data_IF_506904386235
#
_entry.id   IF_506904386235
#
_cell.length_a   1.000
_cell.length_b   1.000
_cell.length_c   1.000
_cell.angle_alpha   90.00
_cell.angle_beta   90.00
_cell.angle_gamma   90.00
#
_symmetry.space_group_name_H-M   'P 1'
#
loop_
_entity.id
_entity.type
_entity.pdbx_description
1 polymer ?
#
# COMPACT_ATOMS: atom_id res chain seq x y z
N UNK A 1 -7.42 14.07 -24.90
CA UNK A 1 -7.54 15.10 -23.96
C UNK A 1 -6.23 16.10 -23.76
N UNK A 2 -6.18 17.15 -23.04
CA UNK A 2 -4.62 17.69 -22.77
C UNK A 2 -4.68 17.38 -21.13
N UNK A 3 -3.52 17.25 -21.00
CA UNK A 3 -3.41 17.49 -19.33
C UNK A 3 -3.36 18.99 -19.17
N UNK A 4 -4.12 19.42 -17.98
CA UNK A 4 -3.75 20.76 -17.15
C UNK A 4 -2.46 20.97 -16.60
N UNK A 5 -2.49 22.53 -16.54
CA UNK A 5 -0.52 22.83 -15.72
C UNK A 5 -0.93 22.23 -14.56
N UNK A 6 -0.16 21.77 -13.83
CA UNK A 6 0.13 21.32 -12.19
C UNK A 6 0.00 22.82 -11.47
N UNK A 7 -0.49 22.43 -10.30
CA UNK A 7 -1.03 23.45 -9.60
C UNK A 7 0.63 24.40 -8.71
N UNK A 8 0.18 26.08 -9.13
CA UNK A 8 1.64 26.79 -9.07
C UNK A 8 1.97 26.53 -7.73
N UNK A 9 3.65 26.80 -7.43
CA UNK A 9 4.31 25.80 -6.06
C UNK A 9 4.55 25.11 -5.19
N UNK A 10 3.93 23.94 -6.38
CA UNK A 10 4.30 22.31 -5.53
C UNK A 10 4.70 21.68 -6.54
N UNK A 11 5.89 21.85 -6.08
CA UNK A 11 7.02 20.93 -7.46
C UNK A 11 7.92 19.63 -6.71
N UNK A 12 7.08 19.07 -5.71
CA UNK A 12 7.28 17.66 -4.93
C UNK A 12 5.88 16.77 -5.34
N UNK A 13 6.23 15.34 -5.79
CA UNK A 13 5.37 14.56 -5.72
C UNK A 13 5.80 13.86 -5.06
N UNK A 14 4.53 13.55 -4.22
CA UNK A 14 4.56 12.27 -3.11
C UNK A 14 4.10 11.09 -3.31
N UNK A 15 3.57 10.87 -4.06
CA UNK A 15 3.26 9.43 -4.91
C UNK A 15 1.30 9.65 -4.88
N UNK A 16 0.93 9.06 -5.56
CA UNK A 16 -0.84 8.77 -5.58
C UNK A 16 -1.18 7.93 -6.90
N UNK A 17 -2.60 7.28 -6.50
CA UNK A 17 -2.87 6.36 -7.55
C UNK A 17 -4.50 6.80 -8.23
N UNK A 18 -4.88 5.98 -9.18
CA UNK A 18 -6.62 6.64 -10.12
C UNK A 18 -5.97 7.71 -11.04
N UNK A 19 -4.93 8.26 -11.17
CA UNK A 19 -4.53 9.35 -11.79
C UNK A 19 -4.44 10.43 -11.22
N UNK A 20 -4.42 10.44 -9.87
CA UNK A 20 -4.28 11.86 -8.93
C UNK A 20 -3.04 12.04 -8.79
N UNK A 21 -2.40 13.44 -8.29
CA UNK A 21 -1.12 13.38 -7.91
C UNK A 21 -0.75 14.81 -6.76
N UNK A 22 -0.39 13.61 -5.78
CA UNK A 22 -0.08 14.30 -4.15
C UNK A 22 1.07 15.25 -4.24
N UNK A 23 1.04 16.66 -4.23
CA UNK A 23 1.74 17.87 -4.57
C UNK A 23 1.72 18.73 -3.19
N UNK A 24 3.15 18.89 -3.14
CA UNK A 24 3.71 19.60 -1.97
C UNK A 24 4.54 20.77 -2.44
N UNK A 25 4.63 21.92 -1.47
CA UNK A 25 5.32 23.04 -1.82
C UNK A 25 6.81 22.83 -1.17
N UNK A 26 6.71 21.94 0.15
CA UNK A 26 8.31 21.42 0.80
C UNK A 26 8.19 19.60 1.26
N UNK A 27 9.30 18.89 1.19
CA UNK A 27 8.83 17.51 1.41
C UNK A 27 8.94 17.82 3.17
N UNK A 28 10.24 18.56 4.05
CA UNK A 28 9.79 18.41 5.38
C UNK A 28 8.92 19.09 6.21
N UNK A 29 8.55 20.44 5.86
CA UNK A 29 7.93 21.18 6.22
C UNK A 29 6.84 22.33 5.69
N UNK A 30 5.88 21.25 4.70
CA UNK A 30 4.99 21.37 4.04
C UNK A 30 3.72 22.73 4.47
N UNK A 31 3.36 23.29 3.72
CA UNK A 31 2.44 24.64 4.37
C UNK A 31 1.51 23.95 3.47
N UNK A 32 1.73 23.15 2.26
CA UNK A 32 0.58 22.99 0.78
C UNK A 32 0.75 21.78 0.84
N UNK A 33 -0.21 20.89 0.75
CA UNK A 33 -1.03 19.57 0.18
C UNK A 33 -1.69 19.35 -0.50
N UNK A 34 -1.81 19.00 -1.61
CA UNK A 34 -3.05 18.94 -2.60
C UNK A 34 -3.12 17.81 -3.49
N UNK A 35 -3.72 17.21 -3.45
CA UNK A 35 -4.31 16.07 -4.74
C UNK A 35 -4.82 16.72 -6.16
N UNK A 36 -4.06 16.53 -7.30
CA UNK A 36 -4.57 17.25 -8.21
C UNK A 36 -5.17 15.80 -9.43
N UNK A 37 -5.89 15.94 -10.25
CA UNK A 37 -5.89 15.01 -11.48
C UNK A 37 -5.95 15.71 -12.93
N UNK A 38 -4.94 15.67 -13.37
CA UNK A 38 -4.22 16.78 -14.70
C UNK A 38 -5.39 16.93 -15.56
N UNK A 39 -5.94 15.54 -15.72
CA UNK A 39 -7.59 15.60 -16.66
C UNK A 39 -8.62 16.72 -16.97
N UNK A 40 -9.11 16.55 -15.08
CA UNK A 40 -10.22 17.50 -15.22
C UNK A 40 -9.61 18.60 -14.43
N UNK A 41 -8.46 18.65 -13.74
CA UNK A 41 -8.21 19.35 -13.33
C UNK A 41 -8.36 19.98 -11.79
N UNK A 42 -9.48 18.35 -11.32
CA UNK A 42 -9.45 18.58 -10.19
C UNK A 42 -8.67 18.93 -9.22
N UNK A 43 -8.93 19.65 -7.83
CA UNK A 43 -7.76 20.00 -6.48
C UNK A 43 -9.09 19.39 -5.24
N UNK A 44 -7.38 19.11 -4.90
CA UNK A 44 -8.19 18.54 -3.27
C UNK A 44 -7.12 19.11 -2.42
N UNK A 45 -7.60 20.00 -1.65
CA UNK A 45 -6.59 20.10 0.02
C UNK A 45 -6.56 19.13 0.75
N UNK A 46 -5.20 18.65 1.23
CA UNK A 46 -5.47 18.02 2.44
C UNK A 46 -4.60 18.82 3.71
N UNK A 47 -4.88 18.33 5.04
CA UNK A 47 -4.23 18.50 5.70
C UNK A 47 -2.71 18.38 5.78
N UNK A 48 -1.73 19.41 6.19
CA UNK A 48 -0.45 19.54 6.08
C UNK A 48 0.67 18.40 7.40
N UNK A 49 1.07 17.68 6.81
CA UNK A 49 2.14 16.90 7.53
C UNK A 49 3.69 17.04 7.27
N UNK A 50 3.90 17.20 7.94
CA UNK A 50 5.16 17.42 8.55
C UNK A 50 6.46 15.91 8.13
N UNK A 51 7.58 15.97 6.96
CA UNK A 51 8.60 14.94 6.90
C UNK A 51 7.08 14.03 6.12
N UNK A 52 6.81 14.45 5.34
CA UNK A 52 5.04 13.21 4.23
C UNK A 52 6.43 12.48 3.43
N UNK A 53 6.09 11.55 3.55
CA UNK A 53 6.57 9.99 2.59
C UNK A 53 5.97 10.06 1.54
N UNK A 54 4.77 9.11 1.43
CA UNK A 54 3.84 9.48 0.54
C UNK A 54 2.66 8.88 0.94
N UNK A 55 2.11 9.41 0.01
CA UNK A 55 0.20 9.61 -0.44
C UNK A 55 -0.19 8.60 -0.99
N UNK A 56 -1.33 7.42 -0.47
CA UNK A 56 -2.10 7.04 -1.32
C UNK A 56 -3.68 6.90 -1.26
N UNK A 57 -4.63 6.65 -2.45
CA UNK A 57 -5.57 6.60 -2.17
C UNK A 57 -6.33 5.01 -2.49
N UNK A 58 -7.69 5.19 -1.62
CA UNK A 58 -7.97 3.52 -1.55
C UNK A 58 -8.80 3.30 -2.77
N UNK A 59 -9.25 4.80 -3.41
CA UNK A 59 -10.57 4.72 -4.50
C UNK A 59 -10.15 5.91 -5.26
N UNK A 60 -10.86 6.25 -6.34
CA UNK A 60 -10.84 7.35 -7.06
C UNK A 60 -11.91 8.65 -6.29
N UNK A 61 -11.08 9.87 -5.74
CA UNK A 61 -11.94 10.49 -5.48
C UNK A 61 -13.24 11.54 -5.93
N UNK A 62 -13.29 11.43 -7.53
CA UNK A 62 -14.15 11.89 -8.23
C UNK A 62 -15.29 10.72 -8.30
N UNK A 63 -15.35 9.44 -8.81
CA UNK A 63 -16.48 8.47 -8.23
C UNK A 63 -16.92 7.74 -7.48
N UNK A 64 -15.89 8.10 -6.10
CA UNK A 64 -16.06 7.47 -4.85
C UNK A 64 -16.19 8.57 -3.70
N UNK A 65 -17.35 8.75 -2.81
CA UNK A 65 -17.27 9.42 -2.07
C UNK A 65 -17.00 8.89 -0.56
N UNK A 66 -16.33 7.82 -0.78
CA UNK A 66 -15.98 7.36 0.26
C UNK A 66 -14.57 6.38 0.35
N UNK A 67 -13.66 7.45 -0.52
CA UNK A 67 -12.41 7.44 -0.74
C UNK A 67 -12.07 7.66 0.66
N UNK A 68 -10.58 7.15 1.36
CA UNK A 68 -9.45 7.66 2.14
C UNK A 68 -8.50 7.95 1.62
N UNK A 69 -7.68 8.70 1.65
CA UNK A 69 -6.25 8.78 1.63
C UNK A 69 -5.74 8.38 2.25
N UNK A 70 -4.49 7.89 2.72
CA UNK A 70 -3.12 6.96 3.37
C UNK A 70 -1.99 7.98 3.61
N UNK A 71 -1.18 8.56 4.27
CA UNK A 71 -0.20 8.69 4.45
C UNK A 71 1.00 8.40 5.30
N UNK A 72 2.21 8.05 4.55
CA UNK A 72 3.57 7.57 5.42
C UNK A 72 4.10 9.00 6.02
N UNK A 73 4.38 8.44 7.25
CA UNK A 73 5.36 10.11 7.62
C UNK A 73 6.05 9.13 8.35
N UNK A 74 7.86 9.82 8.19
CA UNK A 74 8.81 9.56 8.62
C UNK A 74 9.23 9.79 10.19
N UNK A 75 9.07 8.75 10.87
CA UNK A 75 9.64 8.80 12.04
C UNK A 75 11.27 7.89 12.51
N UNK A 76 12.26 9.21 12.61
CA UNK A 76 13.43 8.50 13.15
C UNK A 76 14.21 8.66 11.64
N UNK A 77 15.54 7.30 12.15
CA UNK A 77 16.10 7.14 10.57
C UNK A 77 15.42 6.17 9.79
N UNK A 78 15.03 5.30 10.06
CA UNK A 78 14.29 4.00 9.38
C UNK A 78 12.85 4.29 9.67
N UNK A 79 12.27 4.69 10.50
CA UNK A 79 11.02 4.30 10.99
C UNK A 79 9.83 4.88 10.39
N UNK A 80 8.49 4.50 9.91
CA UNK A 80 7.58 5.53 9.32
C UNK A 80 5.96 4.63 10.28
N UNK A 81 5.29 5.80 9.94
CA UNK A 81 4.10 5.67 10.66
C UNK A 81 2.89 5.74 9.25
N UNK A 82 1.69 5.09 9.53
CA UNK A 82 0.52 5.59 8.41
C UNK A 82 -0.23 5.92 8.79
N UNK A 83 -1.12 7.05 8.79
CA UNK A 83 -1.77 8.11 9.03
C UNK A 83 -3.08 7.84 7.88
N UNK A 84 -4.19 7.79 8.38
CA UNK A 84 -5.44 7.66 7.79
C UNK A 84 -6.47 9.54 7.75
N UNK A 85 -6.85 9.81 6.75
CA UNK A 85 -7.80 11.07 6.57
C UNK A 85 -8.46 10.25 5.70
N UNK A 86 -9.79 10.89 6.11
CA UNK A 86 -11.17 10.65 5.21
C UNK A 86 -11.69 12.28 4.72
N UNK A 87 -12.33 12.31 3.34
CA UNK A 87 -13.15 13.14 3.47
C UNK A 87 -13.68 14.48 4.41
N UNK A 88 -13.47 15.67 4.44
CA UNK A 88 -14.29 16.66 5.69
C UNK A 88 -13.62 16.06 6.95
N UNK A 89 -12.59 15.50 7.09
CA UNK A 89 -11.62 15.29 8.31
C UNK A 89 -10.72 16.58 8.62
N UNK A 90 -11.10 17.16 9.75
CA UNK A 90 -9.86 18.06 9.67
C UNK A 90 -8.48 18.09 10.29
N UNK A 91 -8.16 16.67 10.64
CA UNK A 91 -6.73 16.51 10.36
C UNK A 91 -6.64 14.70 10.27
N UNK A 92 -5.74 14.04 10.36
CA UNK A 92 -4.94 13.20 10.06
C UNK A 92 -4.96 12.66 11.02
N UNK A 93 -5.42 11.34 11.11
CA UNK A 93 -5.52 10.15 11.86
C UNK A 93 -4.19 8.82 12.36
N UNK A 94 -3.67 8.90 13.46
CA UNK A 94 -2.80 7.78 13.09
C UNK A 94 -3.50 6.35 13.41
N UNK A 95 -3.01 5.37 12.43
CA UNK A 95 -3.81 3.89 12.20
C UNK A 95 -3.37 3.16 13.46
N UNK A 96 -1.19 3.01 13.51
CA UNK A 96 -1.25 1.86 14.07
C UNK A 96 0.09 2.86 15.02
N UNK A 97 -0.10 3.14 15.88
CA UNK A 97 0.26 3.87 17.20
C UNK A 97 2.18 3.26 17.42
N UNK A 98 1.88 1.30 17.59
CA UNK A 98 3.31 1.07 17.58
C UNK A 98 4.44 1.27 16.57
N UNK A 99 4.07 2.02 15.39
CA UNK A 99 5.25 2.31 14.01
C UNK A 99 5.57 1.16 13.33
N UNK A 100 5.87 0.81 12.49
CA UNK A 100 6.78 0.51 11.89
C UNK A 100 8.23 0.78 11.20
N UNK A 101 8.68 -0.51 10.49
CA UNK A 101 9.78 0.43 9.80
C UNK A 101 9.18 1.18 8.41
N UNK A 102 9.85 0.94 7.65
CA UNK A 102 10.00 1.69 6.40
C UNK A 102 9.02 0.86 5.85
N UNK A 103 8.02 1.60 4.96
CA UNK A 103 6.49 0.80 4.37
C UNK A 103 7.15 0.80 2.94
N UNK A 104 7.48 -0.29 2.18
CA UNK A 104 7.74 -0.34 0.91
C UNK A 104 6.33 -0.74 0.09
N UNK A 105 5.39 -1.06 0.65
CA UNK A 105 4.14 -1.54 -0.37
C UNK A 105 2.56 -0.86 0.62
N UNK A 106 1.93 -0.62 -0.20
CA UNK A 106 0.49 -0.94 0.35
C UNK A 106 -0.08 -1.01 -0.84
N UNK A 107 -1.43 -1.89 -0.14
CA UNK A 107 -2.45 -2.75 -1.39
C UNK A 107 -4.02 -2.34 -0.58
N UNK A 108 -5.04 -2.12 -1.31
CA UNK A 108 -5.76 -1.31 -0.54
C UNK A 108 -6.87 -2.91 -0.57
N UNK A 109 -8.15 -3.73 0.07
CA UNK A 109 -8.92 -4.85 -0.06
C UNK A 109 -9.58 -5.04 0.68
N UNK A 110 -11.26 -5.24 0.08
CA UNK A 110 -12.56 -5.79 1.07
C UNK A 110 -12.45 -4.82 2.30
N UNK A 111 -12.18 -3.20 1.85
CA UNK A 111 -12.30 -2.26 2.96
C UNK A 111 -11.16 -1.99 4.07
N UNK A 112 -10.41 -2.77 3.71
CA UNK A 112 -9.23 -2.63 4.61
C UNK A 112 -7.71 -2.66 3.67
N UNK A 113 -6.81 -2.04 4.33
CA UNK A 113 -5.16 -1.49 4.20
C UNK A 113 -4.28 -2.44 4.67
N UNK A 114 -3.67 -3.07 3.53
CA UNK A 114 -2.45 -3.93 3.89
C UNK A 114 -1.05 -2.90 3.57
N UNK A 115 0.11 -3.01 4.50
CA UNK A 115 1.20 -2.55 4.19
C UNK A 115 2.40 -3.40 4.76
N UNK A 116 3.19 -3.21 3.82
CA UNK A 116 4.30 -4.14 4.17
C UNK A 116 5.75 -3.62 5.06
N UNK A 117 6.17 -3.85 5.54
CA UNK A 117 7.38 -2.64 5.96
C UNK A 117 8.30 -4.00 6.11
N UNK A 118 9.42 -2.67 5.66
CA UNK A 118 11.04 -3.59 4.79
C UNK A 118 11.45 -4.75 5.57
N UNK A 119 11.11 -4.85 6.99
CA UNK A 119 11.70 -6.26 7.65
C UNK A 119 10.41 -7.39 7.09
N UNK A 120 9.31 -7.22 6.19
CA UNK A 120 8.38 -7.86 5.99
C UNK A 120 6.92 -8.33 7.05
N UNK A 121 6.89 -7.27 7.56
CA UNK A 121 6.21 -7.50 8.52
C UNK A 121 4.36 -7.21 7.43
N UNK A 122 2.95 -7.68 7.67
CA UNK A 122 2.30 -7.49 7.32
C UNK A 122 1.44 -6.17 8.25
N UNK A 123 1.32 -5.14 8.39
CA UNK A 123 -0.09 -4.21 8.94
C UNK A 123 -1.34 -4.33 8.19
N UNK A 124 -2.18 -4.84 8.69
CA UNK A 124 -3.69 -4.91 8.43
C UNK A 124 -4.46 -4.25 9.34
N UNK A 125 -5.10 -2.91 8.49
CA UNK A 125 -5.56 -2.17 9.60
C UNK A 125 -7.27 -2.12 8.82
N UNK A 126 -8.10 -2.08 9.31
CA UNK A 126 -9.58 -2.47 8.90
C UNK A 126 -10.09 -0.51 8.60
N UNK A 127 -10.35 0.24 7.67
CA UNK A 127 -11.05 1.29 7.52
C UNK A 127 -12.44 1.40 7.81
N UNK A 128 -13.38 -0.02 7.70
CA UNK A 128 -14.65 0.13 7.76
C UNK A 128 -15.16 0.25 9.68
N UNK A 129 -14.51 -0.22 10.05
CA UNK A 129 -15.14 -0.13 12.12
C UNK A 129 -14.81 1.16 13.09
N UNK A 130 -14.27 2.09 11.69
CA UNK A 130 -14.56 3.42 11.85
C UNK A 130 -16.07 4.32 11.88
N UNK A 131 -16.81 3.73 12.77
CA UNK A 131 -18.25 3.74 12.89
C UNK A 131 -18.10 5.02 14.06
N UNK A 132 -17.44 5.75 14.71
CA UNK A 132 -17.01 6.92 14.66
C UNK A 132 -15.74 8.09 14.55
N UNK A 133 -15.81 8.56 13.39
CA UNK A 133 -14.70 9.47 13.33
C UNK A 133 -13.64 9.87 13.90
N UNK A 134 -13.42 10.08 15.28
CA UNK A 134 -12.72 9.80 15.91
C UNK A 134 -11.34 8.39 16.50
N UNK A 135 -12.07 7.67 16.29
CA UNK A 135 -11.61 6.82 16.65
C UNK A 135 -10.30 5.88 15.60
N UNK A 136 -8.97 5.82 15.80
CA UNK A 136 -8.11 5.18 14.96
C UNK A 136 -8.44 3.53 14.41
N UNK A 137 -8.26 3.31 12.90
CA UNK A 137 -8.70 1.91 12.56
C UNK A 137 -8.03 0.59 13.47
N UNK A 138 -8.31 -0.33 13.53
CA UNK A 138 -8.27 -1.50 14.47
C UNK A 138 -7.33 -1.93 13.36
N UNK A 139 -5.75 -2.18 13.95
CA UNK A 139 -4.72 -2.64 13.21
C UNK A 139 -4.10 -3.63 14.09
N UNK A 140 -4.23 -5.11 13.18
CA UNK A 140 -3.27 -6.14 13.29
C UNK A 140 -1.76 -6.52 12.83
N UNK A 141 -0.82 -6.75 13.42
CA UNK A 141 0.68 -7.11 12.52
C UNK A 141 0.83 -8.24 12.16
N UNK A 142 1.15 -8.75 11.40
CA UNK A 142 1.84 -10.06 11.17
C UNK A 142 3.08 -9.91 10.87
N UNK A 143 3.62 -11.25 11.96
CA UNK A 143 4.96 -10.93 11.75
C UNK A 143 5.63 -12.33 10.85
N UNK A 144 6.81 -11.70 10.56
CA UNK A 144 7.80 -13.25 10.10
C UNK A 144 7.43 -13.72 8.64
N UNK A 145 6.44 -12.75 7.71
CA UNK A 145 5.96 -13.48 6.67
C UNK A 145 6.90 -14.42 5.49
N UNK A 146 8.18 -13.56 6.00
CA UNK A 146 9.55 -14.10 5.14
C UNK A 146 9.85 -15.36 5.65
N UNK A 147 9.74 -15.64 6.89
CA UNK A 147 9.74 -17.50 7.30
C UNK A 147 8.35 -18.08 6.41
N UNK A 148 7.53 -17.69 6.85
CA UNK A 148 6.21 -18.77 5.90
C UNK A 148 6.90 -19.00 4.63
N UNK A 149 7.33 -18.00 4.02
CA UNK A 149 7.96 -17.96 2.20
C UNK A 149 8.41 -19.12 2.75
N UNK A 150 9.92 -18.95 3.39
CA UNK A 150 10.64 -19.86 3.19
C UNK A 150 10.26 -20.96 3.75
N UNK A 151 9.43 -21.56 4.18
CA UNK A 151 8.85 -23.21 4.69
C UNK A 151 8.38 -23.80 3.41
N UNK A 152 8.00 -23.04 2.24
CA UNK A 152 7.07 -23.37 1.19
C UNK A 152 8.14 -23.98 -0.17
N UNK A 153 9.47 -23.78 0.21
CA UNK A 153 10.51 -24.13 -1.15
C UNK A 153 10.74 -25.45 -0.44
N UNK A 154 10.56 -26.52 -1.44
CA UNK A 154 10.89 -27.86 -1.54
C UNK A 154 12.12 -28.33 -1.98
N UNK A 155 12.71 -27.77 -2.56
CA UNK A 155 14.18 -27.72 -2.74
C UNK A 155 15.27 -28.07 -1.79
N UNK A 156 16.11 -29.17 -2.53
CA UNK A 156 17.54 -29.52 -1.39
C UNK A 156 18.35 -28.48 -1.17
N UNK A 157 18.55 -27.23 -1.77
CA UNK A 157 19.29 -25.48 -1.51
C UNK A 157 18.21 -25.22 -1.10
N UNK A 158 18.80 -23.98 -0.02
CA UNK A 158 18.31 -22.72 0.18
C UNK A 158 17.79 -21.68 -0.11
N UNK A 159 16.41 -21.65 -0.42
CA UNK A 159 16.36 -20.21 -1.65
C UNK A 159 15.38 -19.40 -0.63
N UNK A 160 16.13 -18.43 -0.38
CA UNK A 160 15.40 -17.54 0.33
C UNK A 160 14.81 -16.64 -0.31
N UNK A 161 13.56 -16.11 0.79
CA UNK A 161 12.67 -15.10 0.22
C UNK A 161 13.25 -13.85 -0.05
N UNK A 162 13.49 -13.26 -0.81
CA UNK A 162 13.77 -12.16 -1.57
C UNK A 162 12.75 -10.65 -1.03
N UNK A 163 11.88 -10.78 -1.37
CA UNK A 163 10.62 -9.76 -0.99
C UNK A 163 9.25 -10.09 -1.13
N UNK A 164 8.52 -9.48 -0.57
CA UNK A 164 6.99 -10.26 -0.28
C UNK A 164 6.37 -8.80 -0.92
N UNK A 165 5.02 -8.78 -1.57
CA UNK A 165 4.30 -8.19 -2.15
C UNK A 165 2.68 -8.67 -1.77
N UNK A 166 1.98 -7.49 -1.64
CA UNK A 166 0.50 -8.14 -1.91
C UNK A 166 -0.48 -7.27 -2.88
N UNK A 167 -1.27 -7.80 -3.42
CA UNK A 167 -1.65 -7.58 -4.75
C UNK A 167 -3.42 -7.62 -4.82
N UNK A 168 -3.88 -6.54 -4.68
CA UNK A 168 -5.28 -6.26 -5.08
C UNK A 168 -5.74 -7.34 -6.10
N UNK A 169 -5.98 -8.30 -6.99
CA UNK A 169 -6.63 -8.45 -8.59
C UNK A 169 -7.64 -9.53 -8.27
N UNK A 170 -8.77 -9.06 -9.38
CA UNK A 170 -10.14 -9.68 -9.45
C UNK A 170 -10.98 -9.93 -8.04
N UNK A 171 -11.19 -8.70 -7.76
CA UNK A 171 -11.59 -8.68 -6.01
C UNK A 171 -11.03 -10.05 -5.21
N UNK A 172 -9.93 -10.65 -5.85
CA UNK A 172 -9.18 -11.57 -4.35
C UNK A 172 -7.91 -10.72 -3.74
N UNK A 173 -7.22 -11.40 -3.03
CA UNK A 173 -6.09 -10.51 -1.95
C UNK A 173 -5.00 -11.32 -2.38
N UNK A 174 -3.89 -11.17 -2.90
CA UNK A 174 -2.80 -12.45 -3.61
C UNK A 174 -1.60 -11.88 -2.55
N UNK A 175 -0.68 -12.55 -1.96
CA UNK A 175 0.45 -12.53 -1.77
C UNK A 175 1.34 -12.94 -2.80
N UNK A 176 2.65 -12.23 -3.25
CA UNK A 176 3.89 -12.34 -4.23
C UNK A 176 4.93 -12.93 -3.44
N UNK A 177 4.99 -14.03 -3.51
CA UNK A 177 6.47 -14.45 -2.82
C UNK A 177 7.61 -14.39 -4.09
N UNK A 178 8.96 -13.48 -3.81
CA UNK A 178 10.19 -13.42 -4.75
C UNK A 178 11.22 -14.11 -4.25
N UNK A 179 11.82 -14.78 -4.83
CA UNK A 179 12.87 -15.53 -4.21
C UNK A 179 14.16 -15.06 -5.02
N UNK A 180 15.58 -15.98 -4.64
CA UNK A 180 16.64 -15.63 -5.27
C UNK A 180 16.47 -16.35 -6.85
N UNK A 181 17.02 -15.68 -7.97
CA UNK A 181 17.31 -15.85 -8.98
C UNK A 181 16.96 -17.55 -9.37
N UNK A 182 18.08 -18.04 -8.58
CA UNK A 182 18.57 -19.18 -9.13
C UNK A 182 17.32 -20.49 -8.43
N UNK A 183 16.29 -20.13 -7.68
CA UNK A 183 15.08 -20.79 -7.46
C UNK A 183 14.30 -21.24 -9.29
N UNK A 184 13.64 -22.20 -9.55
CA UNK A 184 13.04 -22.40 -10.56
C UNK A 184 11.87 -21.97 -10.79
N UNK A 185 11.44 -21.22 -9.76
CA UNK A 185 10.04 -20.29 -10.00
C UNK A 185 10.63 -19.08 -8.69
N UNK A 186 10.99 -18.39 -9.38
CA UNK A 186 11.54 -17.25 -9.01
C UNK A 186 10.43 -16.23 -8.30
N UNK A 187 9.08 -16.45 -8.81
CA UNK A 187 7.95 -15.82 -8.42
C UNK A 187 6.97 -16.81 -8.13
N UNK A 188 6.27 -16.90 -6.59
CA UNK A 188 4.83 -17.91 -6.43
C UNK A 188 3.82 -16.53 -5.38
N UNK A 189 2.63 -17.23 -6.09
CA UNK A 189 1.53 -16.29 -6.04
C UNK A 189 0.44 -17.75 -5.07
N UNK A 190 0.28 -16.58 -3.49
CA UNK A 190 -0.74 -17.24 -3.15
C UNK A 190 -2.31 -16.68 -2.65
N UNK A 191 -2.86 -17.33 -2.19
CA UNK A 191 -3.87 -16.56 -1.52
C UNK A 191 -3.75 -16.86 0.19
N UNK A 192 -3.59 -15.49 0.93
CA UNK A 192 -3.83 -15.62 2.30
C UNK A 192 -4.71 -15.99 3.00
N UNK A 193 -4.25 -16.63 4.18
CA UNK A 193 -5.19 -16.78 5.21
C UNK A 193 -4.61 -15.99 6.21
N UNK A 194 -5.38 -15.20 7.27
CA UNK A 194 -5.11 -14.06 8.32
C UNK A 194 -5.51 -15.03 9.46
N UNK A 195 -4.99 -15.70 10.25
CA UNK A 195 -5.72 -16.36 11.33
C UNK A 195 -5.23 -15.32 12.65
N UNK A 196 -6.31 -15.20 13.62
CA UNK A 196 -6.90 -14.19 15.13
C UNK A 196 -6.44 -15.03 16.03
N UNK A 197 -5.65 -16.20 16.14
CA UNK A 197 -5.17 -16.92 17.01
C UNK A 197 -3.89 -16.28 17.71
N UNK A 198 -3.01 -16.24 18.99
CA UNK A 198 -2.36 -15.78 20.02
C UNK A 198 -1.20 -15.59 19.11
N UNK A 199 -1.13 -16.00 17.70
CA UNK A 199 0.94 -16.06 17.32
C UNK A 199 0.54 -15.07 16.04
N UNK A 200 -0.69 -14.52 15.54
CA UNK A 200 -1.47 -13.80 14.61
C UNK A 200 -0.43 -13.86 12.89
N UNK A 201 -0.63 -15.37 12.58
CA UNK A 201 0.00 -15.39 11.56
C UNK A 201 -0.89 -15.61 9.69
N UNK A 202 0.18 -15.56 8.69
CA UNK A 202 -0.51 -15.87 7.84
C UNK A 202 -0.26 -17.40 7.38
N UNK A 203 -1.05 -18.12 6.54
CA UNK A 203 -1.24 -18.94 6.56
C UNK A 203 -0.83 -18.98 4.76
N UNK A 204 -0.60 -19.80 4.39
CA UNK A 204 -0.25 -20.04 2.87
C UNK A 204 -0.64 -21.33 2.23
N UNK A 205 -2.00 -21.30 1.52
CA UNK A 205 -2.64 -22.60 1.10
C UNK A 205 -2.00 -23.56 -0.15
N UNK A 206 -3.41 -22.84 -1.04
CA UNK A 206 -2.84 -23.30 -2.29
C UNK A 206 -1.90 -22.19 -3.23
N UNK A 207 -1.21 -22.51 -4.41
CA UNK A 207 -0.38 -21.85 -5.12
C UNK A 207 -1.19 -21.36 -5.98
N UNK A 208 -1.67 -19.87 -6.91
CA UNK A 208 -2.59 -19.33 -7.32
C UNK A 208 -1.26 -19.96 -8.97
N UNK A 209 -1.77 -20.70 -9.70
CA UNK A 209 -1.22 -21.15 -10.97
C UNK A 209 -1.44 -20.77 -12.16
N UNK A 210 -3.06 -19.97 -12.30
CA UNK A 210 -3.47 -19.49 -13.42
C UNK A 210 -4.05 -17.51 -12.50
N UNK A 211 -3.38 -16.58 -13.49
CA UNK A 211 -4.19 -15.04 -12.80
C UNK A 211 -4.92 -15.10 -14.08
N UNK A 212 -5.63 -15.90 -14.87
CA UNK A 212 -6.50 -15.38 -16.10
C UNK A 212 -5.47 -14.20 -17.06
N UNK A 213 -6.57 -13.78 -17.49
CA UNK A 213 -5.62 -12.62 -18.43
C UNK A 213 -4.46 -11.22 -17.48
N UNK A 214 -4.47 -11.41 -16.37
CA UNK A 214 -3.87 -10.37 -15.41
C UNK A 214 -2.39 -11.34 -15.06
N UNK A 215 -1.68 -12.32 -16.06
CA UNK A 215 -0.31 -12.19 -16.07
C UNK A 215 0.66 -11.21 -16.01
N UNK A 216 0.38 -10.17 -16.27
CA UNK A 216 1.21 -9.08 -16.29
C UNK A 216 1.45 -8.91 -15.06
N UNK A 217 2.60 -9.33 -13.78
CA UNK A 217 2.77 -9.03 -12.79
C UNK A 217 4.54 -8.08 -13.32
N UNK A 218 4.75 -7.27 -13.59
CA UNK A 218 5.64 -6.44 -14.60
C UNK A 218 6.61 -6.52 -13.22
N UNK A 219 7.28 -7.79 -13.45
CA UNK A 219 8.99 -7.66 -13.13
C UNK A 219 9.84 -6.72 -13.20
N UNK A 220 9.83 -5.61 -12.36
CA UNK A 220 11.55 -5.01 -12.39
C UNK A 220 11.52 -4.54 -10.99
N UNK A 221 12.63 -4.51 -10.50
CA UNK A 221 13.17 -4.15 -9.12
C UNK A 221 13.47 -2.77 -9.29
N UNK A 222 12.05 -1.86 -8.96
CA UNK A 222 12.24 -0.52 -8.77
C UNK A 222 10.52 -0.35 -7.89
N UNK A 223 10.51 0.45 -6.82
CA UNK A 223 9.95 0.94 -6.02
C UNK A 223 8.46 0.84 -6.65
N UNK A 224 7.22 -0.06 -6.59
CA UNK A 224 6.06 -1.10 -6.92
C UNK A 224 4.89 0.18 -6.37
N UNK A 225 5.28 1.27 -6.97
CA UNK A 225 3.98 1.71 -7.23
C UNK A 225 3.42 1.75 -8.71
N UNK A 226 1.99 1.33 -9.21
CA UNK A 226 1.90 1.44 -10.11
C UNK A 226 2.23 -0.40 -10.68
N UNK A 227 1.10 -1.22 -11.12
CA UNK A 227 0.84 -1.66 -12.05
C UNK A 227 -0.42 -2.97 -12.05
N UNK A 228 -1.90 -2.33 -11.69
CA UNK A 228 -2.74 -2.48 -11.81
C UNK A 228 -3.47 -1.81 -12.34
N UNK A 229 -3.59 -1.41 -13.57
CA UNK A 229 -4.79 -0.87 -14.98
C UNK A 229 -4.41 -1.37 -15.90
N UNK A 230 -4.35 -2.55 -16.27
CA UNK A 230 -4.33 -3.04 -18.14
C UNK A 230 -5.16 -4.40 -17.93
N UNK A 231 -6.72 -4.05 -18.12
CA UNK A 231 -7.57 -5.20 -18.13
C UNK A 231 -8.85 -4.16 -18.98
N UNK A 232 -9.05 -3.71 -20.17
CA UNK A 232 -9.86 -3.06 -20.93
C UNK A 232 -11.02 -3.59 -21.05
N UNK A 233 -12.72 -3.11 -20.90
CA UNK A 233 -12.91 -1.62 -21.28
C UNK A 233 -14.14 -1.62 -21.30
#
# INVERSE_FOLDING_TARGET
>A
MHAGAPPAGLPYCCGTSWGWLALVDDQRSPTRLVLWEPISNAEIPLPCLSRLGRVFLSDDPITSSNWTGIATQRKGLIGQTALVWRPGAAAWTMMYGQGTYEIEAITFHGGKVYYIDCTTDIIICDLVTAGSDDLPPECTRIYHVQSVGNKLCRCDSLHPVCAVHLVACNGDLLLVVLRSRDHPSWAEVYKPEWTSELYRRVELRERVMDLGDYSALAVLGQPWTHLCSLGKG
#
